data_IF_181190961109
#
_entry.id   IF_181190961109
#
_cell.length_a   1.000
_cell.length_b   1.000
_cell.length_c   1.000
_cell.angle_alpha   90.00
_cell.angle_beta   90.00
_cell.angle_gamma   90.00
#
_symmetry.space_group_name_H-M   'P 1'
#
loop_
_entity.id
_entity.type
_entity.pdbx_description
1 polymer ?
#
# COMPACT_ATOMS: atom_id res chain seq x y z
N UNK A 1 -78.85 31.38 -3.66
CA UNK A 1 -79.13 29.95 -4.77
C UNK A 1 -78.23 29.28 -5.64
N UNK A 2 -78.06 28.25 -5.26
CA UNK A 2 -77.77 27.25 -4.60
C UNK A 2 -76.57 26.20 -4.59
N UNK A 3 -75.94 26.19 -4.13
CA UNK A 3 -76.10 25.11 -3.15
C UNK A 3 -76.63 23.61 -3.97
N UNK A 4 -75.47 22.91 -4.30
CA UNK A 4 -75.78 21.62 -4.58
C UNK A 4 -75.87 20.75 -6.24
N UNK A 5 -74.89 20.45 -6.96
CA UNK A 5 -75.11 18.97 -7.47
C UNK A 5 -73.58 18.85 -7.84
N UNK A 6 -72.90 17.91 -7.19
CA UNK A 6 -72.32 16.50 -7.05
C UNK A 6 -72.28 16.02 -8.33
N UNK A 7 -70.80 15.66 -9.14
CA UNK A 7 -70.28 13.99 -8.88
C UNK A 7 -69.44 14.33 -9.66
N UNK A 8 -67.82 13.21 -9.39
CA UNK A 8 -66.80 12.95 -10.11
C UNK A 8 -65.99 13.34 -11.28
N UNK A 9 -64.63 13.68 -11.02
CA UNK A 9 -63.54 12.80 -11.57
C UNK A 9 -62.21 13.19 -10.82
N UNK A 10 -61.73 12.07 -10.52
CA UNK A 10 -60.23 11.26 -10.01
C UNK A 10 -59.04 12.75 -9.83
N UNK A 11 -58.41 12.36 -8.54
CA UNK A 11 -56.86 11.80 -8.39
C UNK A 11 -56.05 12.70 -8.88
N UNK A 12 -55.04 13.76 -8.52
CA UNK A 12 -53.98 13.52 -8.25
C UNK A 12 -53.11 14.20 -7.53
N UNK A 13 -51.78 13.75 -6.37
CA UNK A 13 -51.00 14.29 -5.52
C UNK A 13 -50.08 14.70 -6.32
N UNK A 14 -49.73 16.05 -6.04
CA UNK A 14 -48.41 16.64 -6.71
C UNK A 14 -47.26 16.98 -5.27
N UNK A 15 -46.51 15.58 -4.57
CA UNK A 15 -45.68 16.19 -4.12
C UNK A 15 -44.46 16.59 -4.70
N UNK A 16 -43.73 18.13 -4.20
CA UNK A 16 -43.04 18.43 -4.49
C UNK A 16 -41.94 18.05 -3.70
N UNK A 17 -40.84 16.79 -4.69
CA UNK A 17 -39.42 16.23 -4.13
C UNK A 17 -38.37 17.01 -5.12
N UNK A 18 -37.63 17.96 -3.57
CA UNK A 18 -36.66 18.83 -3.79
C UNK A 18 -35.27 17.42 -4.60
N UNK A 19 -34.99 17.45 -5.71
CA UNK A 19 -34.07 17.17 -6.14
C UNK A 19 -32.80 16.88 -5.19
N UNK A 20 -32.43 16.42 -4.49
CA UNK A 20 -30.76 16.58 -4.01
C UNK A 20 -29.73 15.92 -5.37
N UNK A 21 -29.10 16.35 -5.75
CA UNK A 21 -28.06 16.50 -6.55
C UNK A 21 -26.79 15.27 -6.18
N UNK A 22 -27.18 14.16 -6.52
CA UNK A 22 -26.07 12.85 -6.30
C UNK A 22 -25.18 12.94 -7.14
N UNK A 23 -23.63 13.58 -6.65
CA UNK A 23 -22.84 13.69 -7.72
C UNK A 23 -22.23 12.02 -8.05
N UNK A 24 -22.32 11.23 -9.04
CA UNK A 24 -22.05 10.60 -9.39
C UNK A 24 -20.74 10.20 -10.34
N UNK A 25 -20.24 10.11 -9.41
CA UNK A 25 -18.41 9.58 -10.40
C UNK A 25 -18.35 8.41 -11.12
N UNK A 26 -19.29 8.29 -12.27
CA UNK A 26 -19.31 7.45 -13.45
C UNK A 26 -18.18 7.48 -13.78
N UNK A 27 -17.40 6.79 -14.01
CA UNK A 27 -16.07 6.26 -14.80
C UNK A 27 -16.79 6.58 -16.37
N UNK A 28 -16.09 7.22 -16.93
CA UNK A 28 -16.82 7.01 -18.44
C UNK A 28 -15.30 6.81 -19.66
N UNK A 29 -15.64 5.03 -19.25
CA UNK A 29 -15.09 4.13 -20.32
C UNK A 29 -15.62 3.26 -20.26
N UNK A 30 -16.66 2.60 -21.63
CA UNK A 30 -16.86 1.90 -21.69
C UNK A 30 -16.49 0.41 -22.15
N UNK A 31 -15.92 -0.87 -20.70
CA UNK A 31 -15.41 -1.91 -21.40
C UNK A 31 -15.90 -2.40 -22.50
N UNK A 32 -15.34 -2.37 -23.56
CA UNK A 32 -14.98 -3.57 -24.44
C UNK A 32 -14.32 -4.36 -24.32
N UNK A 33 -14.96 -5.49 -24.04
CA UNK A 33 -14.59 -6.88 -23.49
C UNK A 33 -15.14 -7.28 -25.36
N UNK A 34 -14.07 -7.47 -25.97
CA UNK A 34 -14.40 -8.12 -27.08
C UNK A 34 -13.80 -9.80 -26.81
N UNK A 35 -14.21 -10.78 -27.32
CA UNK A 35 -14.37 -12.00 -26.63
C UNK A 35 -12.86 -11.92 -27.66
N UNK A 36 -12.01 -13.15 -26.63
CA UNK A 36 -10.69 -13.52 -27.20
C UNK A 36 -10.57 -14.30 -27.92
N UNK A 37 -9.70 -13.78 -29.06
CA UNK A 37 -9.56 -15.12 -30.19
C UNK A 37 -9.16 -16.30 -29.92
N UNK A 38 -9.90 -17.59 -30.45
CA UNK A 38 -9.16 -18.61 -29.89
C UNK A 38 -7.74 -19.34 -29.97
N UNK A 39 -7.58 -18.30 -30.84
CA UNK A 39 -5.89 -18.31 -30.81
C UNK A 39 -5.37 -18.26 -29.62
N UNK A 40 -5.92 -17.80 -28.65
CA UNK A 40 -5.54 -17.61 -27.39
C UNK A 40 -6.06 -18.18 -26.02
N UNK A 41 -6.56 -19.65 -26.53
CA UNK A 41 -7.05 -20.77 -26.36
C UNK A 41 -6.19 -21.77 -25.87
N UNK A 42 -4.83 -21.66 -26.24
CA UNK A 42 -3.90 -22.34 -25.92
C UNK A 42 -3.70 -22.51 -24.35
N UNK A 43 -3.38 -23.23 -23.59
CA UNK A 43 -2.68 -23.31 -22.15
C UNK A 43 -1.64 -21.74 -21.44
N UNK A 44 -2.32 -21.40 -21.26
CA UNK A 44 -1.65 -20.13 -20.97
C UNK A 44 -0.04 -20.30 -20.10
N UNK A 45 -0.04 -21.78 -19.68
CA UNK A 45 1.34 -21.82 -19.01
C UNK A 45 1.98 -23.02 -19.43
N UNK A 46 2.13 -23.02 -20.97
CA UNK A 46 2.43 -23.43 -21.93
C UNK A 46 3.63 -21.92 -22.43
N UNK A 47 3.46 -21.25 -21.58
CA UNK A 47 3.59 -19.91 -22.65
C UNK A 47 5.01 -19.65 -22.20
N UNK A 48 5.67 -18.37 -22.47
CA UNK A 48 7.09 -17.70 -21.96
C UNK A 48 7.03 -18.06 -21.11
N UNK A 49 8.06 -18.28 -20.02
CA UNK A 49 8.26 -18.06 -18.80
C UNK A 49 7.99 -16.37 -18.20
N UNK A 50 9.40 -15.92 -19.00
CA UNK A 50 8.56 -14.05 -18.70
C UNK A 50 7.63 -13.90 -18.46
N UNK A 51 6.61 -13.81 -19.59
CA UNK A 51 4.91 -13.96 -19.25
C UNK A 51 4.61 -14.15 -18.61
N UNK A 52 4.46 -15.83 -17.90
CA UNK A 52 3.99 -16.05 -16.51
C UNK A 52 4.32 -15.73 -15.89
N UNK A 53 5.60 -15.51 -15.28
CA UNK A 53 5.83 -15.15 -14.12
C UNK A 53 5.59 -13.55 -13.82
N UNK A 54 5.71 -12.79 -15.02
CA UNK A 54 5.30 -11.25 -15.15
C UNK A 54 3.63 -11.19 -15.04
N UNK A 55 3.19 -12.31 -15.38
CA UNK A 55 1.30 -11.96 -14.97
C UNK A 55 1.31 -12.53 -13.61
N UNK A 56 1.92 -13.12 -13.27
CA UNK A 56 2.14 -13.87 -11.61
C UNK A 56 2.45 -12.56 -10.80
N UNK A 57 3.62 -11.60 -11.14
CA UNK A 57 3.57 -10.50 -10.54
C UNK A 57 2.59 -9.45 -10.58
N UNK A 58 2.12 -9.41 -12.01
CA UNK A 58 1.13 -8.23 -11.65
C UNK A 58 -0.08 -8.68 -10.97
N UNK A 59 -0.83 -9.93 -10.64
CA UNK A 59 -1.19 -10.73 -10.14
C UNK A 59 -1.00 -10.52 -8.38
N UNK A 60 0.18 -10.83 -7.67
CA UNK A 60 0.47 -10.71 -6.82
C UNK A 60 0.16 -9.30 -6.01
N UNK A 61 0.70 -8.56 -7.32
CA UNK A 61 1.02 -7.10 -6.68
C UNK A 61 -0.58 -6.07 -6.75
N UNK A 62 -1.24 -7.17 -7.55
CA UNK A 62 -2.61 -6.10 -7.47
C UNK A 62 -3.46 -6.94 -6.50
N UNK A 63 -3.07 -7.99 -5.76
CA UNK A 63 -3.81 -8.89 -4.44
C UNK A 63 -4.87 -9.66 -4.84
N UNK A 64 -4.77 -10.46 -6.47
CA UNK A 64 -5.65 -11.57 -6.77
C UNK A 64 -5.19 -12.61 -6.73
N UNK A 65 -3.77 -13.26 -5.95
CA UNK A 65 -3.37 -14.49 -5.51
C UNK A 65 -3.58 -14.50 -4.53
N UNK A 66 -4.53 -16.50 -3.98
CA UNK A 66 -4.16 -16.98 -2.82
C UNK A 66 -2.97 -17.15 -2.00
N UNK A 67 -3.16 -16.62 -0.67
CA UNK A 67 -1.89 -16.53 -0.22
C UNK A 67 -0.62 -17.92 -0.27
N UNK A 68 0.46 -16.94 -0.43
CA UNK A 68 1.65 -17.89 -0.50
C UNK A 68 2.75 -17.78 0.22
N UNK A 69 3.63 -18.66 0.26
CA UNK A 69 5.05 -19.05 1.17
C UNK A 69 5.92 -18.34 0.58
N UNK A 70 6.21 -19.14 -0.64
CA UNK A 70 7.49 -18.93 -1.12
C UNK A 70 6.96 -18.50 -2.89
N UNK A 71 7.81 -18.09 -3.92
CA UNK A 71 7.48 -17.87 -5.38
C UNK A 71 7.82 -19.18 -6.02
N UNK A 72 6.79 -18.75 -6.96
CA UNK A 72 6.66 -20.54 -8.04
C UNK A 72 8.15 -20.55 -8.48
N UNK A 73 8.68 -21.72 -8.24
CA UNK A 73 10.61 -21.82 -8.45
C UNK A 73 10.58 -21.89 -10.08
N UNK A 74 9.90 -21.80 -11.28
CA UNK A 74 10.39 -21.71 -12.33
C UNK A 74 10.07 -19.65 -12.22
N UNK A 75 9.83 -19.28 -11.57
CA UNK A 75 9.75 -17.84 -11.46
C UNK A 75 11.35 -17.18 -10.98
N UNK A 76 12.28 -17.80 -10.24
CA UNK A 76 13.09 -17.35 -9.38
C UNK A 76 13.99 -16.46 -10.32
N UNK A 77 14.55 -16.65 -11.58
CA UNK A 77 15.05 -16.17 -12.26
C UNK A 77 14.44 -14.59 -12.53
N UNK A 78 13.24 -14.69 -13.11
CA UNK A 78 12.30 -13.39 -13.19
C UNK A 78 12.72 -13.06 -12.42
N UNK A 79 12.12 -13.29 -11.13
CA UNK A 79 12.17 -12.25 -9.32
C UNK A 79 13.47 -11.54 -9.43
N UNK A 80 14.60 -12.12 -9.47
CA UNK A 80 16.05 -11.58 -9.24
C UNK A 80 16.14 -10.89 -10.20
N UNK A 81 15.91 -10.67 -11.76
CA UNK A 81 16.27 -9.98 -12.54
C UNK A 81 15.45 -8.97 -12.64
N UNK A 82 14.08 -9.09 -12.32
CA UNK A 82 13.16 -7.70 -11.65
C UNK A 82 13.81 -6.91 -11.04
N UNK A 83 13.88 -7.66 -9.04
CA UNK A 83 14.29 -6.97 -8.20
C UNK A 83 15.90 -6.21 -8.38
N UNK A 84 16.18 -6.66 -9.00
CA UNK A 84 17.98 -6.05 -9.23
C UNK A 84 17.63 -5.20 -10.55
N UNK A 85 16.87 -5.13 -11.15
CA UNK A 85 16.74 -4.65 -12.80
C UNK A 85 16.66 -3.47 -12.39
N UNK A 86 16.26 -2.64 -14.04
CA UNK A 86 15.70 -1.45 -13.80
C UNK A 86 14.61 -1.42 -13.71
N UNK A 87 13.63 -2.48 -14.11
CA UNK A 87 12.20 -2.33 -13.83
C UNK A 87 11.42 -1.73 -12.43
N UNK A 88 11.74 -2.78 -11.91
CA UNK A 88 11.72 -2.21 -10.20
C UNK A 88 12.06 -1.04 -9.94
N UNK A 89 13.29 -0.15 -10.24
CA UNK A 89 13.54 1.05 -10.04
C UNK A 89 12.60 1.86 -10.29
N UNK A 90 11.95 1.59 -11.46
CA UNK A 90 10.97 2.65 -12.69
C UNK A 90 9.84 2.76 -11.56
N UNK A 91 9.34 1.59 -11.58
CA UNK A 91 7.74 0.72 -10.73
C UNK A 91 8.21 1.69 -8.77
N UNK A 92 9.14 2.15 -8.53
CA UNK A 92 9.16 2.62 -7.51
C UNK A 92 9.20 4.24 -7.72
N UNK A 93 9.92 4.57 -8.90
CA UNK A 93 9.84 5.94 -9.16
C UNK A 93 8.42 6.64 -9.55
N UNK A 94 8.25 5.68 -10.16
CA UNK A 94 6.69 6.23 -10.65
C UNK A 94 5.60 6.36 -9.61
N UNK A 95 5.65 5.42 -8.61
CA UNK A 95 4.97 5.46 -7.00
C UNK A 95 5.13 6.52 -6.71
N UNK A 96 6.68 6.96 -6.30
CA UNK A 96 7.35 7.84 -5.64
C UNK A 96 7.16 9.38 -5.97
N UNK A 97 6.46 9.30 -7.56
CA UNK A 97 6.30 10.45 -8.00
C UNK A 97 4.61 10.86 -7.74
N UNK A 98 3.78 9.66 -8.09
CA UNK A 98 2.52 9.99 -7.69
C UNK A 98 2.45 10.51 -6.65
N UNK A 99 2.84 9.92 -5.52
CA UNK A 99 2.75 9.96 -4.06
C UNK A 99 2.79 11.37 -3.59
N UNK A 100 4.57 12.11 -4.10
CA UNK A 100 4.87 13.78 -4.04
C UNK A 100 3.60 14.51 -4.66
N UNK A 101 3.37 13.99 -6.07
CA UNK A 101 2.13 14.89 -6.86
C UNK A 101 0.83 14.74 -5.85
N UNK A 102 0.36 13.59 -5.18
CA UNK A 102 -0.55 14.02 -3.99
C UNK A 102 -0.59 14.56 -3.29
N UNK A 103 0.55 14.43 -2.46
CA UNK A 103 1.13 14.97 -1.10
C UNK A 103 0.80 17.17 -1.50
N UNK A 104 1.51 17.48 -2.68
CA UNK A 104 1.71 18.62 -2.88
C UNK A 104 0.48 19.18 -3.26
N UNK A 105 -0.82 18.33 -3.40
CA UNK A 105 -2.50 19.10 -3.67
C UNK A 105 -3.16 19.09 -2.30
N UNK A 106 -3.09 17.86 -1.72
CA UNK A 106 -3.80 17.36 -1.15
C UNK A 106 -3.71 18.91 0.22
N UNK A 107 -4.94 18.92 0.75
CA UNK A 107 -5.47 20.19 1.63
C UNK A 107 -5.08 20.02 3.01
N UNK A 108 -3.97 20.82 3.59
CA UNK A 108 -3.33 20.48 4.68
C UNK A 108 -4.19 21.51 5.34
N UNK A 109 -4.43 21.09 6.63
CA UNK A 109 -5.58 21.60 8.19
C UNK A 109 -4.78 23.05 8.63
N UNK A 110 -3.26 22.90 8.42
CA UNK A 110 -2.49 23.92 9.34
C UNK A 110 -2.16 23.98 10.82
N UNK A 111 -3.00 23.03 11.30
CA UNK A 111 -2.87 23.00 12.82
C UNK A 111 -1.85 21.98 13.27
N UNK A 112 -0.72 21.56 12.46
CA UNK A 112 0.51 20.71 12.37
C UNK A 112 0.50 19.31 12.99
N UNK A 113 -1.09 19.07 12.88
CA UNK A 113 -1.72 17.41 12.76
C UNK A 113 -1.48 16.22 11.58
N UNK A 114 -1.43 16.64 10.49
CA UNK A 114 -1.21 15.96 9.27
C UNK A 114 -0.47 15.12 9.11
N UNK A 115 -0.45 13.94 9.09
CA UNK A 115 0.61 13.22 8.98
C UNK A 115 0.76 12.20 7.74
N UNK A 116 1.80 11.72 7.15
CA UNK A 116 1.87 10.86 6.54
C UNK A 116 2.67 9.57 7.42
N UNK A 117 2.42 8.40 7.28
CA UNK A 117 2.87 6.89 7.48
C UNK A 117 3.49 6.39 6.89
N UNK A 118 4.25 5.86 7.09
CA UNK A 118 5.73 4.98 6.32
C UNK A 118 5.77 3.70 7.07
N UNK A 119 5.72 2.66 6.58
CA UNK A 119 6.38 1.27 6.71
C UNK A 119 7.50 1.71 6.57
N UNK A 120 8.69 0.71 6.91
CA UNK A 120 10.01 0.77 7.12
C UNK A 120 10.62 -0.03 6.38
N UNK A 121 10.04 -1.56 6.00
CA UNK A 121 11.24 -2.64 5.54
C UNK A 121 10.61 -2.93 4.38
N UNK A 122 11.36 -2.35 3.12
CA UNK A 122 10.78 -2.52 2.08
C UNK A 122 9.81 -1.48 0.77
N UNK A 123 10.14 -0.44 2.29
CA UNK A 123 9.19 1.05 1.77
C UNK A 123 10.11 1.70 1.69
N UNK A 124 11.24 2.05 3.23
CA UNK A 124 12.20 3.69 3.38
C UNK A 124 13.63 2.36 3.25
N UNK A 125 13.99 1.07 3.28
CA UNK A 125 15.04 0.76 3.56
C UNK A 125 15.14 -1.20 2.74
N UNK A 126 15.71 -1.35 2.18
CA UNK A 126 15.50 -2.60 1.45
C UNK A 126 16.26 -3.35 2.11
N UNK A 127 15.82 -4.79 2.42
CA UNK A 127 16.17 -6.02 2.53
C UNK A 127 16.95 -6.92 1.51
N UNK A 128 16.66 -6.18 0.17
CA UNK A 128 16.71 -7.47 -1.16
C UNK A 128 18.35 -8.13 -0.82
N UNK A 129 19.57 -7.15 0.00
CA UNK A 129 20.71 -8.23 0.30
C UNK A 129 20.74 -9.04 0.66
N UNK A 130 19.92 -9.45 2.13
CA UNK A 130 19.44 -10.45 2.81
C UNK A 130 19.11 -11.58 1.83
N UNK A 131 17.59 -10.88 0.74
CA UNK A 131 16.81 -11.92 -0.03
C UNK A 131 17.67 -12.50 -1.07
N UNK A 132 18.52 -11.89 -1.73
CA UNK A 132 19.59 -12.12 -2.63
C UNK A 132 20.59 -13.72 -2.15
N UNK A 133 20.82 -13.53 -0.76
CA UNK A 133 21.09 -14.86 -0.12
C UNK A 133 20.57 -15.90 -0.15
N UNK A 134 19.20 -15.62 -0.10
CA UNK A 134 17.95 -16.62 0.36
C UNK A 134 17.50 -17.04 -0.76
N UNK A 135 17.44 -16.65 -1.93
CA UNK A 135 16.80 -17.27 -3.59
C UNK A 135 15.83 -16.34 -4.37
N UNK A 136 15.87 -15.11 -3.35
CA UNK A 136 14.60 -14.36 -3.79
C UNK A 136 13.03 -14.51 -3.17
N UNK A 137 12.63 -15.09 -2.05
CA UNK A 137 12.02 -15.96 -1.97
C UNK A 137 11.56 -17.18 -2.47
N UNK A 138 12.89 -18.26 -2.74
CA UNK A 138 12.19 -19.67 -3.04
C UNK A 138 12.28 -20.17 -1.68
N UNK A 139 13.10 -19.55 -0.86
CA UNK A 139 12.81 -20.40 0.92
C UNK A 139 11.78 -19.59 1.57
N UNK A 140 11.16 -20.05 2.47
CA UNK A 140 10.11 -19.93 3.35
C UNK A 140 10.47 -19.20 4.59
N UNK A 141 9.94 -17.84 4.80
CA UNK A 141 10.56 -16.94 5.34
C UNK A 141 11.48 -17.41 7.02
N UNK A 142 12.56 -16.86 7.53
CA UNK A 142 12.99 -17.35 9.34
C UNK A 142 12.91 -16.27 9.59
N UNK A 143 12.17 -15.70 10.20
CA UNK A 143 11.98 -14.64 11.41
C UNK A 143 13.42 -14.54 12.41
N UNK A 144 13.94 -15.82 12.28
CA UNK A 144 15.28 -15.62 13.38
C UNK A 144 16.33 -15.11 12.74
N UNK A 145 16.47 -15.53 11.31
CA UNK A 145 17.63 -15.16 10.15
C UNK A 145 17.38 -13.85 9.94
N UNK A 146 16.50 -13.45 9.83
CA UNK A 146 15.78 -12.42 9.38
C UNK A 146 16.35 -11.21 10.29
N UNK A 147 16.02 -11.85 11.73
CA UNK A 147 16.25 -10.65 12.90
C UNK A 147 17.97 -10.83 12.66
N UNK A 148 18.46 -11.52 12.76
CA UNK A 148 20.04 -11.77 12.48
C UNK A 148 20.34 -10.77 11.78
N UNK A 149 19.54 -10.36 10.31
CA UNK A 149 19.96 -9.73 9.23
C UNK A 149 19.32 -8.14 9.56
N UNK A 150 18.63 -7.91 10.22
CA UNK A 150 18.19 -6.29 10.83
C UNK A 150 18.96 -6.04 11.99
N UNK A 151 19.78 -7.28 12.68
CA UNK A 151 20.80 -6.60 14.16
C UNK A 151 22.28 -6.21 12.91
N UNK A 152 22.16 -6.00 11.91
CA UNK A 152 23.84 -6.08 11.16
C UNK A 152 23.49 -4.12 10.71
N UNK A 153 21.95 -3.64 10.80
CA UNK A 153 21.62 -2.22 10.76
C UNK A 153 22.42 -1.61 9.23
N UNK A 154 22.39 -2.54 8.74
CA UNK A 154 22.86 -2.65 6.75
C UNK A 154 22.36 -2.55 5.85
N UNK A 155 20.68 -2.29 6.00
CA UNK A 155 19.84 -2.30 4.77
C UNK A 155 19.91 -0.67 4.57
N UNK A 156 19.78 -1.23 2.75
CA UNK A 156 20.33 0.53 2.07
C UNK A 156 18.90 1.14 2.19
N UNK A 157 19.10 2.51 1.94
CA UNK A 157 17.58 3.56 1.79
C UNK A 157 17.39 2.91 0.19
N UNK A 158 15.76 2.81 0.21
CA UNK A 158 15.10 2.79 -1.32
C UNK A 158 15.15 4.30 -1.82
N UNK A 159 15.87 4.55 -3.19
CA UNK A 159 16.20 5.89 -3.29
C UNK A 159 14.87 6.62 -3.72
N UNK A 160 13.99 6.67 -4.20
CA UNK A 160 12.95 7.12 -4.41
C UNK A 160 12.02 7.50 -3.19
N UNK A 161 11.96 6.04 -2.61
CA UNK A 161 11.20 6.60 -0.78
C UNK A 161 11.98 7.39 -0.51
N UNK A 162 13.37 7.67 -0.43
CA UNK A 162 13.91 9.19 0.41
C UNK A 162 13.67 9.92 -0.19
N UNK A 163 13.63 10.21 -1.76
CA UNK A 163 13.12 11.52 -1.91
C UNK A 163 11.34 12.25 -1.67
N UNK A 164 10.74 11.02 -2.05
CA UNK A 164 9.47 11.09 -0.99
C UNK A 164 9.50 12.05 0.15
N UNK A 165 10.18 11.44 0.68
CA UNK A 165 10.14 11.52 2.48
C UNK A 165 10.93 12.48 2.64
N UNK A 166 11.64 12.88 1.92
CA UNK A 166 12.33 14.67 1.98
C UNK A 166 11.26 15.50 1.57
N UNK A 167 10.80 15.23 0.61
CA UNK A 167 9.29 15.77 0.50
C UNK A 167 8.05 15.70 1.62
N UNK A 168 7.88 14.84 1.73
CA UNK A 168 6.55 15.30 2.58
C UNK A 168 7.25 16.33 3.75
N UNK A 169 8.82 15.85 4.56
CA UNK A 169 9.02 16.89 5.60
C UNK A 169 8.82 18.38 4.81
N UNK A 170 9.57 18.74 3.78
CA UNK A 170 9.42 19.84 3.45
C UNK A 170 8.10 20.50 3.05
N UNK A 171 7.22 19.91 3.32
CA UNK A 171 6.02 20.05 2.65
C UNK A 171 5.07 20.22 4.55
N UNK A 172 5.83 20.37 5.57
CA UNK A 172 5.46 20.14 6.91
C UNK A 172 4.51 19.43 7.34
N UNK A 173 4.66 18.01 6.67
CA UNK A 173 3.33 17.11 6.91
C UNK A 173 4.82 15.88 7.99
N UNK A 174 4.21 15.65 8.89
CA UNK A 174 4.84 14.89 10.10
C UNK A 174 4.77 13.48 10.13
N UNK A 175 5.86 13.13 9.94
CA UNK A 175 6.10 11.57 9.30
C UNK A 175 5.99 10.50 10.72
N UNK A 176 5.20 9.78 10.36
CA UNK A 176 5.25 8.94 11.47
C UNK A 176 5.68 7.23 10.84
N UNK A 177 6.96 6.89 11.48
CA UNK A 177 7.37 5.35 11.07
C UNK A 177 6.69 4.13 12.09
N UNK A 178 6.04 3.20 11.08
CA UNK A 178 5.27 2.14 11.81
C UNK A 178 5.39 0.92 10.99
N UNK A 179 6.05 0.16 11.93
CA UNK A 179 6.74 -0.71 11.43
C UNK A 179 6.50 -2.09 11.73
N UNK A 180 6.52 -3.50 11.28
CA UNK A 180 6.70 -4.56 11.72
C UNK A 180 7.81 -5.36 12.99
N UNK A 181 8.66 -4.56 12.78
CA UNK A 181 10.13 -5.40 13.57
C UNK A 181 9.60 -4.92 15.53
N UNK A 182 10.46 -5.20 16.22
CA UNK A 182 9.72 -5.71 17.84
C UNK A 182 10.76 -4.03 18.44
N UNK A 183 10.22 -3.83 19.28
CA UNK A 183 10.77 -2.73 20.31
C UNK A 183 11.92 -3.36 20.70
N UNK A 184 12.44 -4.19 20.77
CA UNK A 184 14.08 -5.08 20.57
C UNK A 184 15.13 -4.54 19.81
N UNK A 185 14.07 -3.97 18.64
CA UNK A 185 15.23 -3.95 17.37
C UNK A 185 15.14 -1.96 17.42
N UNK A 186 14.52 -1.69 18.18
CA UNK A 186 14.59 0.07 18.10
C UNK A 186 15.59 0.86 17.93
N UNK A 187 16.64 0.53 19.25
CA UNK A 187 18.43 1.12 18.53
C UNK A 187 18.84 0.79 17.08
N UNK A 188 18.94 -0.63 16.53
CA UNK A 188 19.27 -0.94 15.83
C UNK A 188 18.75 -0.43 14.04
N UNK A 189 17.18 -0.16 14.03
CA UNK A 189 16.70 0.48 13.22
C UNK A 189 16.93 2.16 13.12
N UNK A 190 16.71 2.60 14.17
CA UNK A 190 17.36 4.08 14.67
C UNK A 190 18.78 4.52 13.80
N UNK A 191 19.70 3.21 14.17
CA UNK A 191 20.93 3.80 13.86
C UNK A 191 20.80 3.37 12.13
N UNK A 192 20.42 2.48 11.82
CA UNK A 192 20.17 1.97 10.30
C UNK A 192 19.45 3.03 9.41
N UNK A 193 18.41 3.41 9.98
CA UNK A 193 17.38 4.67 9.31
C UNK A 193 18.22 6.01 9.48
N UNK A 194 19.20 6.39 10.28
CA UNK A 194 20.32 7.69 10.03
C UNK A 194 21.08 7.44 9.24
N UNK A 195 21.64 6.12 8.68
CA UNK A 195 22.74 5.82 8.22
C UNK A 195 22.28 6.06 6.67
N UNK A 196 20.88 5.73 6.53
CA UNK A 196 20.51 5.73 5.25
C UNK A 196 19.65 6.67 4.89
N UNK A 197 20.13 8.28 5.37
CA UNK A 197 19.86 9.50 5.52
C UNK A 197 18.32 9.65 6.05
N UNK A 198 17.61 8.61 6.22
CA UNK A 198 16.34 9.20 7.33
C UNK A 198 16.30 9.92 8.59
N UNK A 199 16.14 10.80 8.81
CA UNK A 199 16.34 11.65 10.00
C UNK A 199 14.77 12.49 9.69
N UNK A 200 14.50 13.18 11.28
CA UNK A 200 13.10 14.20 11.51
C UNK A 200 12.08 13.84 11.74
N UNK A 201 11.50 12.23 11.84
CA UNK A 201 10.86 11.59 11.72
C UNK A 201 9.91 11.86 13.41
N UNK A 202 8.63 12.26 13.14
CA UNK A 202 7.65 12.57 14.73
C UNK A 202 7.55 11.48 15.10
N UNK A 203 7.35 10.41 14.92
CA UNK A 203 7.21 9.43 15.97
C UNK A 203 7.53 7.86 15.25
N UNK A 204 8.47 6.92 15.82
CA UNK A 204 8.74 5.59 15.70
C UNK A 204 8.27 4.52 16.14
N UNK A 205 7.23 3.64 15.73
CA UNK A 205 5.97 2.82 16.23
C UNK A 205 7.20 1.30 16.04
N UNK A 206 7.29 0.71 16.81
CA UNK A 206 7.62 -0.90 16.41
C UNK A 206 6.50 -1.81 17.59
N UNK A 207 6.61 -2.85 17.34
CA UNK A 207 5.84 -3.74 17.83
C UNK A 207 6.15 -4.16 19.63
N UNK A 208 5.37 -3.96 20.61
CA UNK A 208 5.75 -3.87 21.79
C UNK A 208 5.06 -5.57 21.85
N UNK A 209 5.07 -6.12 23.44
CA UNK A 209 4.79 -7.30 23.55
C UNK A 209 3.25 -7.55 23.73
N UNK A 210 2.38 -6.41 23.65
CA UNK A 210 0.88 -6.75 23.21
C UNK A 210 0.78 -6.36 21.94
N UNK A 211 1.72 -6.59 21.38
CA UNK A 211 1.54 -7.13 19.74
C UNK A 211 2.45 -8.38 19.60
N UNK A 212 2.40 -8.97 20.44
CA UNK A 212 2.54 -10.64 19.99
C UNK A 212 1.67 -11.40 19.40
N UNK A 213 1.53 -12.57 18.54
CA UNK A 213 0.92 -13.29 17.16
C UNK A 213 -0.08 -12.17 17.09
N UNK A 214 -0.34 -10.75 16.87
CA UNK A 214 -1.42 -10.28 15.70
C UNK A 214 -0.78 -9.97 14.43
N UNK A 215 -1.28 -10.06 13.69
CA UNK A 215 -0.91 -10.10 11.94
C UNK A 215 -0.52 -8.58 11.85
N UNK A 216 0.19 -8.29 10.63
CA UNK A 216 0.73 -6.80 10.45
C UNK A 216 -0.63 -6.13 10.25
N UNK A 217 -1.51 -6.87 9.29
CA UNK A 217 -2.76 -5.93 9.35
C UNK A 217 -3.42 -5.59 10.37
N UNK A 218 -3.72 -6.42 11.24
CA UNK A 218 -4.37 -5.78 12.19
C UNK A 218 -3.33 -5.01 13.42
N UNK A 219 -2.28 -5.11 13.92
CA UNK A 219 -1.63 -4.37 14.79
C UNK A 219 -1.42 -3.29 13.96
N UNK A 220 -0.91 -2.98 12.69
CA UNK A 220 -0.89 -1.66 11.57
C UNK A 220 -2.23 -0.90 11.84
N UNK A 221 -3.21 -1.16 11.80
CA UNK A 221 -4.51 -0.92 11.43
C UNK A 221 -4.76 -0.31 12.99
N UNK A 222 -4.73 -1.30 14.22
CA UNK A 222 -4.96 -0.39 15.43
C UNK A 222 -4.27 0.69 15.70
N UNK A 223 -2.54 0.74 15.26
CA UNK A 223 -2.02 2.07 15.44
C UNK A 223 -2.02 3.10 14.67
N UNK A 224 -2.41 3.07 13.52
CA UNK A 224 -3.15 4.03 12.39
C UNK A 224 -4.44 4.59 13.36
N UNK A 225 -5.15 3.92 14.22
CA UNK A 225 -6.00 3.93 14.75
C UNK A 225 -6.25 4.78 16.04
N UNK A 226 -4.98 4.42 16.58
CA UNK A 226 -4.44 4.75 17.59
C UNK A 226 -3.98 7.15 17.49
N UNK A 227 -3.43 6.65 16.33
CA UNK A 227 -2.59 7.90 16.03
C UNK A 227 -4.08 8.88 15.44
N UNK A 228 -5.07 8.36 14.77
CA UNK A 228 -6.18 9.19 14.84
C UNK A 228 -7.13 9.48 15.96
N UNK A 229 -7.08 8.77 16.88
CA UNK A 229 -7.71 9.11 18.08
C UNK A 229 -6.76 10.18 18.99
N UNK A 230 -5.61 10.65 18.71
CA UNK A 230 -4.40 11.25 19.39
C UNK A 230 -4.68 12.95 18.78
N UNK A 231 -5.66 13.01 17.44
CA UNK A 231 -6.01 14.01 16.60
C UNK A 231 -5.03 14.33 15.51
N UNK A 232 -4.13 13.17 15.18
CA UNK A 232 -3.82 12.96 13.35
C UNK A 232 -4.53 12.75 12.58
N UNK A 233 -4.69 13.68 11.46
CA UNK A 233 -5.10 13.49 10.39
C UNK A 233 -4.25 12.78 8.78
N UNK A 234 -4.10 11.56 9.16
CA UNK A 234 -3.22 10.36 8.25
C UNK A 234 -3.65 11.23 6.65
N UNK A 235 -3.11 11.51 5.57
CA UNK A 235 -3.34 12.22 4.62
C UNK A 235 -2.06 10.99 3.72
N UNK A 236 -1.61 10.58 3.93
CA UNK A 236 -0.76 9.13 3.10
C UNK A 236 -0.44 8.24 3.88
N UNK A 237 -0.32 7.03 3.41
CA UNK A 237 0.17 5.68 4.27
C UNK A 237 0.99 4.93 2.85
N UNK A 238 2.22 4.78 3.11
CA UNK A 238 3.31 4.18 2.08
C UNK A 238 3.57 3.39 2.84
N UNK A 239 3.08 1.93 2.17
CA UNK A 239 3.51 0.81 2.36
C UNK A 239 3.39 -0.90 0.88
N UNK A 240 4.24 -1.63 1.62
CA UNK A 240 4.51 -2.33 0.68
C UNK A 240 3.09 -3.39 0.39
N UNK A 241 2.24 -3.98 1.79
CA UNK A 241 1.41 -5.10 1.41
C UNK A 241 0.21 -4.11 1.59
N UNK A 242 -0.79 -4.47 0.34
CA UNK A 242 -2.16 -3.83 0.26
C UNK A 242 -2.86 -3.93 1.40
N UNK A 243 -2.91 -5.71 2.31
CA UNK A 243 -4.01 -5.90 3.69
C UNK A 243 -3.67 -5.23 4.48
N UNK A 244 -2.53 -4.83 4.51
CA UNK A 244 -1.76 -3.91 6.05
C UNK A 244 -2.35 -2.57 5.69
N UNK A 245 -2.84 -2.08 4.50
CA UNK A 245 -3.39 -0.77 4.68
C UNK A 245 -5.12 -0.47 4.95
N UNK A 246 -5.76 -1.91 5.19
CA UNK A 246 -7.54 -2.33 4.91
C UNK A 246 -7.76 -2.09 6.85
N UNK A 247 -8.45 -0.96 7.20
CA UNK A 247 -9.76 -1.95 7.82
C UNK A 247 -10.63 -0.37 8.10
N UNK A 248 -10.05 1.08 8.84
CA UNK A 248 -10.93 1.72 8.98
C UNK A 248 -10.66 3.22 8.56
N UNK A 249 -9.64 3.41 7.90
CA UNK A 249 -9.14 4.97 7.43
C UNK A 249 -10.18 5.26 6.08
N UNK A 250 -11.66 6.54 6.38
CA UNK A 250 -12.32 7.01 5.10
C UNK A 250 -11.47 7.80 4.01
N UNK A 251 -10.36 7.85 3.83
CA UNK A 251 -9.32 8.00 2.95
C UNK A 251 -8.90 7.35 1.83
N UNK A 252 -8.40 7.07 0.73
CA UNK A 252 -8.14 6.28 -0.39
C UNK A 252 -6.90 5.76 0.02
N UNK A 253 -6.05 4.23 0.25
CA UNK A 253 -5.02 4.08 0.09
C UNK A 253 -4.20 4.64 -0.72
N UNK A 254 -4.19 5.85 -0.65
CA UNK A 254 -3.01 6.88 -1.18
C UNK A 254 -1.51 6.59 -2.10
N UNK A 255 -1.94 5.49 -2.79
CA UNK A 255 -0.37 5.03 -2.90
C UNK A 255 0.11 3.68 -2.06
N UNK A 256 -0.89 2.73 -2.39
CA UNK A 256 0.18 0.98 -2.11
C UNK A 256 0.99 1.35 -2.53
N UNK A 257 2.23 1.02 -2.13
CA UNK A 257 3.79 0.78 -2.80
C UNK A 257 3.21 -0.48 -3.94
N UNK A 258 2.94 -1.03 -4.92
CA UNK A 258 3.52 -2.65 -5.71
C UNK A 258 4.33 -2.75 -5.70
N UNK A 259 5.06 -3.57 -4.73
CA UNK A 259 6.27 -3.77 -5.58
C UNK A 259 5.69 -5.66 -4.53
N UNK A 260 6.57 -6.66 -5.86
CA UNK A 260 6.06 -8.20 -5.68
C UNK A 260 6.42 -8.75 -4.69
N UNK A 261 7.33 -8.48 -4.12
CA UNK A 261 8.76 -9.78 -3.21
C UNK A 261 7.93 -9.84 -2.04
N UNK A 262 7.03 -8.92 -1.26
CA UNK A 262 6.78 -9.03 -0.14
C UNK A 262 5.90 -9.16 0.47
N UNK A 263 4.53 -9.70 -0.79
CA UNK A 263 3.54 -10.19 -0.17
C UNK A 263 3.61 -11.75 0.99
N UNK A 264 4.66 -12.28 0.85
CA UNK A 264 5.30 -13.29 1.80
C UNK A 264 5.09 -13.17 3.16
N UNK A 265 5.17 -12.08 3.90
CA UNK A 265 5.71 -12.03 5.11
C UNK A 265 4.10 -11.11 6.33
N UNK A 266 3.14 -11.78 6.12
CA UNK A 266 1.93 -11.42 7.00
C UNK A 266 1.98 -13.02 7.70
#
# INVERSE_FOLDING_TARGET
MDLLLLLFLSLTLSAVAATAAHHDHLLPRPLIIDPLPETLLSDPFDDDPFLVCNAWRFAGEANNLSPWKTIPPECAAFVADYATGRAYAVDLEMVAREAGAYARDVGLGGDGMDAWVFDVDETLISNLPYYAEHGFGLEVFNVHEFDKWVDKASAPAIPSSLKLYKEILDLGIKIVLLTGRSEGQRHVTIYNLNNAGYENWEKLILRGENDHGKTATTYKSEKRSELEIEGYRILGNSEITIRSCEENVVKPCGLSFLLFLFALFE
#
